data_IF_630892952787
#
_entry.id   IF_630892952787
#
_cell.length_a   1.000
_cell.length_b   1.000
_cell.length_c   1.000
_cell.angle_alpha   90.00
_cell.angle_beta   90.00
_cell.angle_gamma   90.00
#
_symmetry.space_group_name_H-M   'P 1'
#
loop_
_entity.id
_entity.type
_entity.pdbx_description
1 polymer ?
#
# COMPACT_ATOMS: atom_id res chain seq x y z
N UNK A 1 4.44 3.76 -19.63
CA UNK A 1 3.18 3.94 -18.63
C UNK A 1 2.51 2.22 -18.71
N UNK A 2 3.80 1.56 -18.16
CA UNK A 2 2.71 -0.21 -18.05
C UNK A 2 2.18 0.19 -16.57
N UNK A 3 0.96 1.02 -16.20
CA UNK A 3 0.16 0.78 -14.93
C UNK A 3 -0.02 -0.65 -14.97
N UNK A 4 -1.27 -0.78 -16.15
CA UNK A 4 -1.67 -2.27 -16.31
C UNK A 4 -0.81 -3.17 -16.12
N UNK A 5 0.26 -2.93 -16.41
CA UNK A 5 1.02 -4.19 -16.62
C UNK A 5 1.51 -4.88 -14.74
N UNK A 6 1.56 -3.40 -14.47
CA UNK A 6 2.05 -3.22 -13.39
C UNK A 6 0.87 -3.79 -12.04
N UNK A 7 -0.34 -3.48 -12.31
CA UNK A 7 -1.20 -4.11 -11.72
C UNK A 7 -1.33 -5.69 -11.96
N UNK A 8 -1.44 -6.05 -12.95
CA UNK A 8 -1.21 -7.78 -13.65
C UNK A 8 -0.20 -8.73 -12.85
N UNK A 9 0.78 -7.15 -13.02
CA UNK A 9 2.12 -8.30 -11.93
C UNK A 9 1.94 -8.34 -10.60
N UNK A 10 1.24 -7.30 -9.93
CA UNK A 10 0.81 -6.86 -8.50
C UNK A 10 0.46 -8.11 -7.87
N UNK A 11 -0.90 -8.29 -8.90
CA UNK A 11 -2.40 -8.88 -8.49
C UNK A 11 -1.89 -10.18 -8.64
N UNK A 12 -1.84 -10.75 -9.58
CA UNK A 12 -1.48 -11.85 -10.20
C UNK A 12 -2.80 -11.79 -10.98
N UNK A 13 -3.07 -12.48 -12.63
CA UNK A 13 -4.43 -12.33 -12.85
C UNK A 13 -5.42 -12.87 -12.97
N UNK A 14 -5.21 -13.62 -10.96
CA UNK A 14 -7.01 -13.83 -10.92
C UNK A 14 -7.45 -12.69 -9.50
N UNK A 15 -6.90 -11.84 -9.50
CA UNK A 15 -7.28 -10.86 -8.46
C UNK A 15 -8.77 -10.89 -8.57
N UNK A 16 -9.89 -10.45 -7.80
CA UNK A 16 -10.89 -10.62 -7.21
C UNK A 16 -11.03 -8.56 -7.67
N UNK A 17 -12.37 -8.41 -9.14
CA UNK A 17 -12.56 -7.07 -9.31
C UNK A 17 -13.47 -6.68 -8.01
N UNK A 18 -13.64 -6.02 -6.63
CA UNK A 18 -13.92 -5.61 -5.95
C UNK A 18 -15.17 -4.46 -6.02
N UNK A 19 -16.46 -5.09 -6.41
CA UNK A 19 -17.66 -4.07 -7.22
C UNK A 19 -18.18 -3.14 -5.51
N UNK A 20 -17.55 -2.12 -5.93
CA UNK A 20 -18.07 -1.10 -4.35
C UNK A 20 -19.30 -0.73 -5.07
N UNK A 21 -19.91 -0.06 -4.43
CA UNK A 21 -21.37 0.53 -5.40
C UNK A 21 -21.12 2.23 -5.56
N UNK A 22 -19.97 2.84 -5.94
CA UNK A 22 -20.12 3.76 -5.58
C UNK A 22 -18.50 3.98 -6.82
N UNK A 23 -18.46 2.84 -7.63
CA UNK A 23 -17.15 3.53 -8.41
C UNK A 23 -17.96 3.98 -9.24
N UNK A 24 -17.64 5.32 -10.13
CA UNK A 24 -17.92 5.78 -11.57
C UNK A 24 -17.02 4.94 -12.68
N UNK A 25 -17.65 4.54 -13.58
CA UNK A 25 -17.18 3.77 -14.63
C UNK A 25 -15.75 3.71 -15.49
N UNK A 26 -15.00 4.55 -14.57
CA UNK A 26 -13.44 4.85 -15.33
C UNK A 26 -12.27 4.41 -14.50
N UNK A 27 -12.62 4.07 -13.25
CA UNK A 27 -11.59 3.61 -12.04
C UNK A 27 -11.42 1.89 -11.99
N UNK A 28 -10.30 1.34 -12.21
CA UNK A 28 -10.14 -0.39 -11.97
C UNK A 28 -9.86 -0.46 -10.74
N UNK A 29 -10.54 -1.02 -10.00
CA UNK A 29 -10.24 -1.03 -8.40
C UNK A 29 -9.97 -2.87 -8.32
N UNK A 30 -8.14 -3.36 -8.09
CA UNK A 30 -8.35 -4.45 -7.99
C UNK A 30 -7.99 -5.02 -6.41
N UNK A 31 -7.91 -6.09 -5.70
CA UNK A 31 -7.84 -6.48 -4.08
C UNK A 31 -6.56 -7.27 -4.47
N UNK A 32 -5.93 -7.36 -3.94
CA UNK A 32 -4.76 -8.08 -3.64
C UNK A 32 -4.34 -8.69 -2.51
N UNK A 33 -3.89 -9.66 -1.83
CA UNK A 33 -3.26 -9.77 -0.85
C UNK A 33 -1.55 -9.93 -1.44
N UNK A 34 -1.66 -8.87 -0.06
CA UNK A 34 0.13 -8.86 0.09
C UNK A 34 0.71 -9.99 1.24
N UNK A 35 0.25 -10.41 2.02
CA UNK A 35 0.39 -11.19 2.93
C UNK A 35 -1.04 -12.06 3.40
N UNK A 36 -0.77 -13.52 3.78
CA UNK A 36 -1.87 -14.12 4.26
C UNK A 36 -2.99 -13.24 4.98
N UNK A 37 -2.57 -12.66 5.71
CA UNK A 37 -3.32 -11.46 6.75
C UNK A 37 -3.42 -9.81 6.36
N UNK A 38 -2.86 -9.42 4.87
CA UNK A 38 -2.86 -8.11 4.60
C UNK A 38 -3.27 -7.98 2.72
N UNK A 39 -4.50 -7.25 3.14
CA UNK A 39 -5.41 -7.08 1.59
C UNK A 39 -4.92 -5.79 1.59
N UNK A 40 -4.75 -5.25 0.46
CA UNK A 40 -4.30 -4.14 -0.30
C UNK A 40 -5.34 -4.04 -1.86
N UNK A 41 -5.88 -2.55 -1.64
CA UNK A 41 -6.61 -2.39 -3.11
C UNK A 41 -5.99 -1.25 -3.80
N UNK A 42 -5.53 -1.62 -5.03
CA UNK A 42 -4.73 -1.21 -5.88
C UNK A 42 -6.38 -0.54 -7.16
N UNK A 43 -5.94 1.32 -6.87
CA UNK A 43 -6.76 1.90 -7.92
C UNK A 43 -6.15 2.08 -8.71
N UNK A 44 -6.45 1.41 -10.39
CA UNK A 44 -5.72 2.09 -11.39
C UNK A 44 -6.60 3.28 -11.61
N UNK A 45 -5.65 4.92 -11.59
CA UNK A 45 -6.27 5.77 -11.89
C UNK A 45 -5.75 6.28 -13.58
N UNK A 46 -6.49 7.32 -14.65
CA UNK A 46 -6.44 6.84 -15.88
C UNK A 46 -4.95 7.97 -15.59
N UNK A 47 -4.54 7.40 -16.62
CA UNK A 47 -2.99 7.52 -17.33
C UNK A 47 -2.90 9.45 -17.81
N UNK A 48 -1.69 9.50 -16.81
CA UNK A 48 -1.44 11.19 -17.08
C UNK A 48 -0.81 10.84 -18.82
N UNK A 49 -1.86 11.11 -19.62
CA UNK A 49 -1.60 11.79 -20.89
C UNK A 49 -0.93 12.77 -21.27
N UNK A 50 0.17 13.25 -21.98
CA UNK A 50 0.80 14.31 -22.04
C UNK A 50 -0.31 15.61 -22.82
N UNK A 51 -0.01 16.76 -21.71
CA UNK A 51 -0.82 18.09 -22.19
C UNK A 51 -2.09 17.43 -22.20
N UNK A 52 -2.79 17.43 -20.51
CA UNK A 52 -4.06 17.40 -20.30
C UNK A 52 -4.64 18.82 -20.69
N UNK A 53 -5.60 19.40 -21.28
CA UNK A 53 -6.34 20.89 -21.62
C UNK A 53 -6.55 20.87 -20.48
N UNK A 54 -6.62 21.75 -20.01
CA UNK A 54 -7.22 22.60 -18.34
C UNK A 54 -8.54 22.21 -18.48
N UNK A 55 -9.54 22.26 -19.25
CA UNK A 55 -11.07 22.01 -19.32
C UNK A 55 -11.02 20.00 -19.15
N UNK A 56 -9.97 19.47 -19.46
CA UNK A 56 -9.87 18.08 -18.49
C UNK A 56 -9.35 17.75 -17.36
N UNK A 57 -8.71 18.20 -16.66
CA UNK A 57 -8.42 18.32 -15.30
C UNK A 57 -9.21 18.58 -14.44
N UNK A 58 -10.75 19.24 -14.48
CA UNK A 58 -12.15 18.83 -14.05
C UNK A 58 -12.42 17.41 -14.23
N UNK A 59 -12.50 17.21 -15.16
CA UNK A 59 -12.89 15.67 -15.37
C UNK A 59 -12.04 14.34 -14.56
N UNK A 60 -10.77 14.96 -14.70
CA UNK A 60 -9.85 14.03 -14.19
C UNK A 60 -9.62 14.24 -12.39
N UNK A 61 -9.63 15.51 -12.04
CA UNK A 61 -10.25 15.40 -10.74
C UNK A 61 -11.19 14.52 -9.68
N UNK A 62 -12.29 14.73 -10.25
CA UNK A 62 -13.34 13.47 -9.78
C UNK A 62 -12.87 12.25 -9.39
N UNK A 63 -12.06 11.64 -10.65
CA UNK A 63 -11.42 10.31 -10.67
C UNK A 63 -10.21 10.36 -9.86
N UNK A 64 -9.37 11.50 -9.88
CA UNK A 64 -7.88 11.69 -8.75
C UNK A 64 -8.49 11.99 -7.78
N UNK A 65 -9.93 12.38 -6.93
CA UNK A 65 -10.38 12.76 -6.07
C UNK A 65 -10.77 11.56 -4.72
N UNK A 66 -10.72 10.11 -5.45
CA UNK A 66 -10.56 8.95 -5.19
C UNK A 66 -8.61 8.70 -4.61
N UNK A 67 -7.93 9.62 -5.15
CA UNK A 67 -6.52 9.37 -4.59
C UNK A 67 -6.66 9.76 -3.16
N UNK A 68 -7.61 10.98 -3.09
CA UNK A 68 -7.23 11.66 -1.79
C UNK A 68 -8.01 10.79 -0.34
N UNK A 69 -8.43 9.90 -0.73
CA UNK A 69 -8.68 8.65 -0.01
C UNK A 69 -7.82 7.55 0.01
N UNK A 70 -6.83 7.31 -0.29
CA UNK A 70 -5.72 6.40 -0.07
C UNK A 70 -4.54 6.49 0.25
N UNK A 71 -4.64 5.52 1.21
CA UNK A 71 -3.40 5.50 2.16
C UNK A 71 -1.98 6.08 1.83
N UNK A 72 -1.94 5.73 0.53
CA UNK A 72 -0.23 6.08 -0.31
C UNK A 72 -0.71 5.94 -1.73
N UNK A 73 0.28 6.49 -1.87
CA UNK A 73 0.25 6.79 -3.91
C UNK A 73 1.49 5.82 -4.87
N UNK A 74 1.11 5.53 -5.43
CA UNK A 74 2.47 4.43 -6.52
C UNK A 74 2.67 5.37 -7.44
N UNK A 75 3.64 5.65 -7.88
CA UNK A 75 3.97 6.70 -9.10
C UNK A 75 4.55 6.12 -10.14
N UNK A 76 4.52 5.42 -11.11
CA UNK A 76 5.33 4.84 -12.18
C UNK A 76 5.32 5.26 -13.27
N UNK A 77 7.08 5.39 -13.01
CA UNK A 77 7.65 6.44 -14.13
C UNK A 77 8.52 5.31 -15.06
N UNK A 78 8.28 5.67 -16.52
CA UNK A 78 8.75 4.95 -17.30
C UNK A 78 10.55 5.72 -17.80
N UNK A 79 11.47 4.99 -17.06
CA UNK A 79 12.62 5.75 -17.08
C UNK A 79 13.72 5.68 -18.23
N UNK A 80 12.88 5.19 -19.31
CA UNK A 80 13.60 5.01 -20.74
C UNK A 80 13.33 5.89 -20.88
N UNK A 81 12.21 6.86 -21.03
CA UNK A 81 11.66 7.99 -21.24
C UNK A 81 12.88 9.31 -21.47
N UNK A 82 13.26 9.92 -22.30
CA UNK A 82 13.97 10.58 -22.66
C UNK A 82 13.62 12.16 -21.11
N UNK A 83 12.37 12.06 -21.58
CA UNK A 83 11.68 13.11 -20.83
C UNK A 83 10.77 12.75 -19.20
N UNK A 84 11.43 12.06 -18.41
CA UNK A 84 10.95 11.36 -17.80
C UNK A 84 10.84 12.13 -16.44
N UNK A 85 11.61 12.84 -16.38
CA UNK A 85 11.86 14.09 -15.11
C UNK A 85 10.79 14.70 -15.25
N UNK A 86 10.87 15.69 -16.29
CA UNK A 86 9.64 16.37 -17.18
C UNK A 86 8.20 15.98 -16.54
N UNK A 87 7.81 14.51 -16.76
CA UNK A 87 6.38 13.84 -16.65
C UNK A 87 6.67 13.57 -14.66
N UNK A 88 7.96 13.77 -14.44
CA UNK A 88 7.31 13.56 -12.71
C UNK A 88 7.24 15.07 -12.45
N UNK A 89 8.08 16.05 -12.90
CA UNK A 89 7.30 17.80 -12.46
C UNK A 89 5.85 17.80 -12.88
N UNK A 90 5.48 17.59 -13.61
CA UNK A 90 3.96 17.40 -14.13
C UNK A 90 2.88 16.77 -13.28
N UNK A 91 3.27 15.46 -12.80
CA UNK A 91 2.76 14.74 -12.03
C UNK A 91 2.40 15.33 -10.86
N UNK A 92 3.85 15.78 -10.24
CA UNK A 92 3.75 16.64 -8.94
C UNK A 92 2.95 17.84 -8.93
N UNK A 93 2.76 18.66 -10.21
CA UNK A 93 1.77 19.98 -9.96
C UNK A 93 0.64 19.36 -9.70
N UNK A 94 0.08 18.79 -10.90
CA UNK A 94 -1.20 18.00 -10.32
C UNK A 94 -1.25 17.75 -9.07
N UNK A 95 -0.76 17.01 -8.41
CA UNK A 95 -0.37 16.85 -6.76
C UNK A 95 -1.17 17.81 -5.95
N UNK A 96 -0.34 18.40 -6.64
CA UNK A 96 -0.46 19.69 -5.10
C UNK A 96 -1.29 20.42 -5.35
N UNK A 97 -2.22 20.63 -6.97
CA UNK A 97 -3.58 21.30 -7.18
C UNK A 97 -4.77 20.63 -6.39
N UNK A 98 -4.43 19.34 -6.18
CA UNK A 98 -5.01 18.13 -5.72
C UNK A 98 -5.11 18.38 -4.17
N UNK A 99 -3.85 19.42 -3.66
CA UNK A 99 -3.99 19.30 -1.82
C UNK A 99 -3.21 17.60 -1.76
N UNK A 100 -2.93 16.56 -2.46
CA UNK A 100 -2.47 15.45 -2.06
C UNK A 100 -0.76 15.13 -1.79
N UNK A 101 -0.25 16.41 -2.30
CA UNK A 101 1.50 16.31 -2.37
C UNK A 101 2.34 15.45 -1.49
N UNK A 102 1.17 15.96 -0.16
CA UNK A 102 2.19 15.17 1.14
C UNK A 102 2.17 13.57 1.19
N UNK A 103 1.06 13.22 0.72
CA UNK A 103 1.14 11.92 0.84
C UNK A 103 1.78 11.07 0.35
N UNK A 104 1.96 9.84 1.59
CA UNK A 104 3.35 8.12 1.08
C UNK A 104 2.95 8.50 -0.15
N UNK A 105 4.63 8.16 -0.72
CA UNK A 105 4.91 8.18 -2.09
C UNK A 105 5.88 7.03 -2.48
N UNK A 106 5.50 5.70 -3.46
CA UNK A 106 6.64 5.49 -3.82
C UNK A 106 6.96 5.38 -5.42
N UNK A 107 8.10 5.91 -5.55
CA UNK A 107 8.08 6.03 -6.85
C UNK A 107 8.52 4.89 -7.60
N UNK A 108 8.01 4.29 -8.73
CA UNK A 108 8.10 3.00 -9.17
C UNK A 108 8.90 3.50 -10.51
N UNK A 109 10.21 3.02 -10.71
CA UNK A 109 11.24 3.30 -12.04
C UNK A 109 10.75 2.04 -12.85
N UNK A 110 10.12 2.13 -14.00
CA UNK A 110 9.53 1.26 -14.60
C UNK A 110 10.07 1.00 -15.68
N UNK A 111 10.51 -0.73 -16.45
CA UNK A 111 11.43 -0.50 -17.78
C UNK A 111 12.81 -0.49 -17.58
N UNK A 112 13.24 -1.20 -16.37
CA UNK A 112 14.54 -0.82 -15.99
C UNK A 112 15.59 -1.75 -17.33
N UNK A 113 14.43 -2.99 -18.05
CA UNK A 113 15.24 -3.60 -18.66
C UNK A 113 15.63 -2.59 -20.23
N UNK A 114 15.37 -1.74 -20.66
CA UNK A 114 15.41 -0.56 -21.48
C UNK A 114 16.95 0.18 -21.12
N UNK A 115 17.45 0.33 -19.69
CA UNK A 115 18.72 0.86 -19.43
C UNK A 115 20.07 -0.09 -18.94
N UNK A 116 20.78 0.65 -19.60
CA UNK A 116 22.42 -0.19 -19.23
C UNK A 116 23.12 0.80 -18.23
N UNK A 117 22.38 2.07 -18.16
CA UNK A 117 22.88 3.37 -17.11
C UNK A 117 22.94 2.79 -15.80
N UNK A 118 24.29 2.44 -15.20
CA UNK A 118 23.91 1.68 -13.85
C UNK A 118 24.36 3.20 -13.24
N UNK A 119 24.71 4.16 -13.80
CA UNK A 119 25.30 5.76 -12.66
C UNK A 119 24.14 6.40 -12.92
N UNK A 120 23.22 6.47 -13.73
CA UNK A 120 21.71 7.19 -14.03
C UNK A 120 20.53 6.42 -12.77
N UNK A 121 20.60 5.18 -12.37
CA UNK A 121 19.75 4.45 -11.55
C UNK A 121 20.54 5.22 -10.47
N UNK A 122 21.53 4.84 -9.92
CA UNK A 122 22.47 5.09 -8.48
C UNK A 122 22.07 6.92 -8.14
N UNK A 123 22.32 7.79 -9.43
CA UNK A 123 21.69 8.94 -8.91
C UNK A 123 20.22 8.83 -8.45
N UNK A 124 19.53 8.43 -9.32
CA UNK A 124 18.07 8.46 -8.78
C UNK A 124 17.99 8.23 -7.77
N UNK A 125 18.57 6.77 -7.18
CA UNK A 125 18.42 6.06 -5.92
C UNK A 125 18.60 7.17 -4.57
N UNK A 126 19.74 7.93 -5.09
CA UNK A 126 20.32 9.26 -4.01
C UNK A 126 19.19 10.17 -3.77
N UNK A 127 18.13 10.68 -5.04
CA UNK A 127 17.64 11.66 -5.42
C UNK A 127 15.99 11.30 -4.91
N UNK A 128 15.70 10.37 -5.13
CA UNK A 128 14.20 10.47 -5.42
C UNK A 128 13.41 9.33 -4.38
N UNK A 129 13.99 9.22 -3.50
CA UNK A 129 13.34 8.24 -2.04
C UNK A 129 12.33 8.56 -1.70
N UNK A 130 11.03 7.53 -1.43
CA UNK A 130 11.55 6.11 -1.64
C UNK A 130 11.31 5.58 -2.88
N UNK A 131 11.78 5.00 -3.37
CA UNK A 131 12.41 4.33 -4.57
C UNK A 131 12.64 2.54 -4.99
N UNK A 132 11.78 2.48 -5.59
CA UNK A 132 12.08 0.74 -6.60
C UNK A 132 12.51 0.96 -8.20
N UNK A 133 13.23 -0.17 -8.59
CA UNK A 133 13.67 -0.25 -10.08
C UNK A 133 12.80 -1.64 -10.16
N UNK A 134 11.82 -1.80 -11.48
CA UNK A 134 11.23 -2.66 -11.55
C UNK A 134 11.34 -2.90 -13.40
N UNK A 135 11.34 -4.42 -14.07
CA UNK A 135 10.39 -4.47 -15.65
C UNK A 135 9.54 -5.27 -15.14
N UNK A 136 8.43 -4.45 -14.75
CA UNK A 136 7.13 -4.79 -14.78
C UNK A 136 6.86 -5.99 -16.19
N UNK A 137 7.17 -5.85 -17.33
CA UNK A 137 7.04 -6.92 -18.51
C UNK A 137 7.79 -8.20 -18.24
N UNK A 138 9.20 -7.77 -17.59
CA UNK A 138 9.99 -8.97 -18.29
C UNK A 138 9.92 -9.54 -16.52
N UNK A 139 9.28 -8.93 -15.30
CA UNK A 139 8.78 -9.70 -14.17
C UNK A 139 10.08 -9.44 -13.22
N UNK A 140 10.98 -8.19 -13.67
CA UNK A 140 12.87 -8.38 -12.96
C UNK A 140 12.17 -6.99 -11.90
N UNK A 141 12.51 -7.70 -10.39
CA UNK A 141 12.55 -6.87 -9.32
C UNK A 141 11.17 -6.53 -8.82
N UNK A 142 10.33 -7.13 -8.93
CA UNK A 142 8.52 -7.57 -8.36
C UNK A 142 8.81 -7.61 -7.15
N UNK A 143 9.75 -8.72 -6.74
CA UNK A 143 9.32 -8.79 -5.42
C UNK A 143 9.57 -7.76 -4.44
N UNK A 144 10.54 -6.92 -4.89
CA UNK A 144 11.37 -5.69 -4.26
C UNK A 144 10.25 -5.05 -3.97
N UNK A 145 9.11 -5.31 -4.84
CA UNK A 145 8.10 -3.70 -5.01
C UNK A 145 7.20 -4.27 -4.71
N UNK A 146 7.03 -5.52 -3.75
CA UNK A 146 6.26 -6.05 -3.24
C UNK A 146 6.11 -5.76 -1.83
N UNK A 147 7.68 -6.14 -1.43
CA UNK A 147 8.25 -5.79 -0.36
C UNK A 147 8.26 -4.28 0.26
N UNK A 148 8.36 -3.53 -0.60
CA UNK A 148 8.24 -2.22 -0.40
C UNK A 148 6.85 -1.42 0.23
N UNK A 149 6.07 -2.04 -0.52
CA UNK A 149 4.79 -1.85 -0.54
C UNK A 149 4.07 -1.99 0.85
N UNK A 150 4.91 -3.48 1.58
CA UNK A 150 4.89 -4.39 2.70
C UNK A 150 5.00 -3.08 3.60
N UNK A 151 6.37 -2.85 3.27
CA UNK A 151 7.43 -1.87 4.68
C UNK A 151 6.08 -0.37 4.25
N UNK A 152 5.66 0.10 3.36
CA UNK A 152 5.13 0.96 3.93
C UNK A 152 3.39 0.42 4.23
N UNK A 153 2.71 -0.38 4.38
CA UNK A 153 1.35 -0.57 4.41
C UNK A 153 1.50 -1.11 6.65
N UNK A 154 3.44 -1.46 6.68
CA UNK A 154 3.31 -1.78 8.34
C UNK A 154 3.51 -0.08 9.27
N UNK A 155 3.57 0.88 8.35
CA UNK A 155 3.51 1.96 8.79
C UNK A 155 2.20 2.53 9.64
N UNK A 156 1.13 1.94 8.45
CA UNK A 156 -0.59 1.93 9.21
C UNK A 156 -0.94 0.69 10.09
N UNK A 157 0.17 0.18 10.54
CA UNK A 157 -0.26 -0.99 11.67
C UNK A 157 0.29 -0.60 12.78
N UNK A 158 -0.22 -1.17 13.98
CA UNK A 158 0.33 -0.87 14.91
C UNK A 158 0.44 -2.71 15.48
N UNK A 159 1.73 -3.06 16.26
CA UNK A 159 1.99 -3.90 16.77
C UNK A 159 1.35 -3.89 18.55
N UNK A 160 0.11 -5.17 19.13
CA UNK A 160 -0.12 -5.18 20.15
C UNK A 160 0.18 -6.22 20.81
N UNK A 161 0.58 -6.23 22.37
CA UNK A 161 0.50 -7.98 23.00
C UNK A 161 -0.62 -8.05 24.14
N UNK A 162 -1.47 -8.57 24.18
CA UNK A 162 -2.83 -8.59 24.34
C UNK A 162 -2.34 -9.70 25.18
N UNK A 163 -2.77 -10.33 26.79
CA UNK A 163 -2.41 -11.12 27.73
C UNK A 163 -4.15 -11.26 28.11
N UNK A 164 -5.03 -12.29 27.89
CA UNK A 164 -5.95 -12.89 28.18
C UNK A 164 -6.03 -13.95 29.14
N UNK A 165 -7.03 -14.24 30.18
CA UNK A 165 -7.19 -15.19 30.50
C UNK A 165 -7.68 -16.59 29.80
N UNK A 166 -7.18 -17.99 29.54
CA UNK A 166 -7.08 -19.26 28.57
C UNK A 166 -8.53 -18.97 28.66
N UNK A 167 -9.44 -18.98 29.28
CA UNK A 167 -11.03 -19.18 29.31
C UNK A 167 -11.26 -18.43 28.12
N UNK A 168 -10.79 -17.46 27.73
CA UNK A 168 -11.47 -16.09 26.91
C UNK A 168 -10.49 -16.62 25.02
N UNK A 169 -9.77 -17.52 25.23
CA UNK A 169 -8.85 -18.02 23.98
C UNK A 169 -10.01 -18.23 22.76
N UNK A 170 -11.31 -18.70 23.18
CA UNK A 170 -12.55 -18.50 21.71
C UNK A 170 -12.55 -17.04 21.09
N UNK A 171 -11.92 -16.05 21.80
CA UNK A 171 -11.61 -14.52 20.61
C UNK A 171 -10.37 -14.68 20.07
N UNK A 172 -9.73 -15.73 20.30
CA UNK A 172 -8.32 -15.63 19.13
C UNK A 172 -8.74 -15.65 17.42
N UNK A 173 -10.24 -16.56 17.66
CA UNK A 173 -11.03 -16.07 15.82
C UNK A 173 -11.50 -15.13 15.54
N UNK A 174 -11.79 -14.22 16.29
CA UNK A 174 -12.38 -12.59 16.09
C UNK A 174 -11.24 -12.15 16.02
N UNK A 175 -9.91 -11.97 16.62
CA UNK A 175 -9.23 -11.57 16.36
C UNK A 175 -8.31 -11.67 15.00
N UNK A 176 -8.44 -13.26 14.86
CA UNK A 176 -8.03 -13.21 13.06
C UNK A 176 -8.88 -12.79 12.11
N UNK A 177 -10.05 -11.79 12.43
CA UNK A 177 -11.08 -11.46 11.36
C UNK A 177 -10.44 -9.78 11.31
N UNK A 178 -9.78 -9.34 12.36
CA UNK A 178 -9.22 -7.91 12.49
C UNK A 178 -7.89 -7.62 12.24
N UNK A 179 -6.95 -8.55 12.78
CA UNK A 179 -5.80 -8.25 12.91
C UNK A 179 -4.65 -9.61 12.65
N UNK A 180 -3.42 -9.76 12.06
CA UNK A 180 -3.02 -10.69 11.63
C UNK A 180 -1.96 -11.36 13.23
N UNK A 181 -2.31 -12.44 13.57
CA UNK A 181 -1.62 -13.00 15.25
C UNK A 181 -0.44 -13.30 14.03
N UNK A 182 0.62 -12.44 15.17
CA UNK A 182 1.94 -13.37 15.15
C UNK A 182 2.67 -14.68 15.61
N UNK A 183 2.53 -14.18 17.09
CA UNK A 183 2.29 -15.44 17.66
C UNK A 183 1.63 -15.39 18.95
N UNK A 184 1.36 -16.72 19.41
CA UNK A 184 -0.07 -17.60 20.99
C UNK A 184 1.07 -18.10 21.62
N UNK A 185 1.04 -17.75 22.89
CA UNK A 185 1.63 -18.59 23.79
C UNK A 185 0.71 -18.58 24.87
N UNK A 186 0.69 -19.72 25.99
CA UNK A 186 0.00 -20.46 26.96
C UNK A 186 1.04 -20.43 27.92
N UNK A 187 1.09 -19.73 29.09
CA UNK A 187 1.50 -19.38 30.02
C UNK A 187 0.29 -19.85 31.38
N UNK A 188 1.11 -20.32 32.64
CA UNK A 188 0.09 -20.63 33.41
C UNK A 188 -1.36 -21.04 33.00
N UNK A 189 -2.50 -19.67 33.65
CA UNK A 189 -3.43 -19.47 33.25
C UNK A 189 -3.77 -18.66 32.20
N UNK A 190 -2.89 -18.00 31.54
CA UNK A 190 -3.21 -17.05 30.62
C UNK A 190 -3.13 -17.17 29.35
N UNK A 191 -3.13 -16.70 28.00
CA UNK A 191 -3.09 -16.76 26.71
C UNK A 191 -2.22 -15.40 26.81
N UNK A 192 -1.05 -15.33 25.79
CA UNK A 192 -0.19 -13.50 25.60
C UNK A 192 -0.23 -14.14 23.82
N UNK A 193 -0.46 -12.39 23.20
CA UNK A 193 -1.12 -13.19 21.74
C UNK A 193 -0.42 -11.79 21.56
N UNK A 194 0.34 -11.93 20.30
CA UNK A 194 1.35 -11.22 19.87
C UNK A 194 0.51 -10.58 18.60
N UNK A 195 -0.32 -9.52 18.31
CA UNK A 195 -0.92 -8.96 16.98
C UNK A 195 -0.33 -7.91 16.30
N UNK A 196 -0.61 -7.52 15.09
CA UNK A 196 -0.50 -7.10 14.38
C UNK A 196 -1.85 -6.24 13.70
N UNK A 197 -2.29 -5.09 14.16
CA UNK A 197 -3.53 -4.79 13.42
C UNK A 197 -3.37 -3.05 12.41
N UNK A 198 -4.43 -2.41 11.68
CA UNK A 198 -4.27 -1.66 11.50
C UNK A 198 -4.69 -0.57 12.80
N UNK A 199 -4.22 1.11 12.25
CA UNK A 199 -4.35 1.60 13.78
C UNK A 199 -6.08 1.86 13.95
N UNK A 200 -6.93 1.74 12.59
CA UNK A 200 -8.39 1.95 12.67
C UNK A 200 -9.25 0.86 13.60
N UNK A 201 -8.82 -0.06 13.59
CA UNK A 201 -9.36 -1.26 14.59
C UNK A 201 -8.37 -1.27 16.30
N UNK A 202 -7.50 -0.60 16.51
CA UNK A 202 -6.95 -0.75 17.71
C UNK A 202 -8.05 -0.35 18.78
N UNK A 203 -8.82 0.82 19.10
CA UNK A 203 -9.49 0.99 19.45
C UNK A 203 -10.47 -0.24 20.22
N UNK A 204 -11.18 -0.72 18.74
CA UNK A 204 -11.79 -1.36 18.71
C UNK A 204 -11.69 -2.78 19.72
N UNK A 205 -10.03 -3.26 19.34
CA UNK A 205 -9.60 -4.22 20.05
C UNK A 205 -9.76 -3.81 21.40
N UNK A 206 -9.09 -2.80 22.37
CA UNK A 206 -8.72 -2.28 23.42
C UNK A 206 -10.38 -2.11 24.03
N UNK A 207 -11.27 -1.75 23.50
CA UNK A 207 -12.84 -2.38 23.81
C UNK A 207 -13.49 -3.48 23.91
N UNK A 208 -12.81 -4.42 23.44
CA UNK A 208 -13.34 -5.82 23.26
C UNK A 208 -12.76 -6.28 24.28
N UNK A 209 -11.26 -6.00 24.41
CA UNK A 209 -10.08 -6.71 25.77
C UNK A 209 -10.76 -5.84 27.14
N UNK A 210 -11.37 -5.13 27.14
CA UNK A 210 -11.41 -4.00 28.21
C UNK A 210 -12.81 -4.99 29.05
N UNK A 211 -13.92 -5.57 28.28
CA UNK A 211 -14.95 -6.54 28.94
C UNK A 211 -14.03 -7.64 29.58
N UNK A 212 -13.26 -7.83 29.44
CA UNK A 212 -12.00 -9.22 29.73
C UNK A 212 -11.59 -8.64 30.92
N UNK A 213 -10.62 -9.99 31.50
CA UNK A 213 -9.90 -9.29 32.58
C UNK A 213 -8.58 -9.63 31.85
N UNK A 214 -8.07 -8.82 30.92
CA UNK A 214 -7.16 -8.74 29.97
C UNK A 214 -6.17 -7.29 30.39
N UNK A 215 -4.93 -7.10 29.52
CA UNK A 215 -3.94 -6.28 29.45
C UNK A 215 -3.75 -6.22 27.78
N UNK A 216 -3.54 -4.85 27.47
CA UNK A 216 -2.79 -4.42 25.97
C UNK A 216 -1.92 -3.30 26.20
N UNK A 217 -0.89 -4.05 25.65
CA UNK A 217 0.87 -3.34 25.28
C UNK A 217 0.58 -2.75 24.15
N UNK A 218 1.45 -1.66 23.82
CA UNK A 218 1.73 -1.97 22.84
C UNK A 218 3.24 -1.77 22.42
N UNK A 219 3.47 -2.77 21.29
CA UNK A 219 4.66 -2.91 21.38
C UNK A 219 5.64 -2.24 20.16
N UNK A 220 6.80 -2.02 20.55
CA UNK A 220 7.53 -0.91 19.58
C UNK A 220 7.86 -1.49 18.16
N UNK A 221 7.09 -1.07 16.96
CA UNK A 221 7.86 -1.38 15.98
C UNK A 221 9.37 -1.67 16.36
N UNK A 222 10.09 -3.06 15.82
CA UNK A 222 11.28 -3.35 15.74
C UNK A 222 11.72 -2.33 14.46
N UNK A 223 12.90 -1.82 14.82
CA UNK A 223 13.54 -0.72 13.61
C UNK A 223 14.05 -0.94 12.29
#
# INVERSE_FOLDING_TARGET
MGKSTILNALTNAAAEVENRLFVTLDATVRATELSDHSRILLIDTVGFIRKLPHHLVASFKSTLEEAQDADMLIHVIDISHPLFRQQMQTVQQVLEELNIADKPRLNVFNKIDLIDDESLMAKIKETEQPCVFISAQRGIFLQDFKEKIRQFAEKFCQRLKITMPIQQSPLISKLHEIAEINNVEYIDSQAIIDIKVRHEYVQRIKNMMDKINSTVETLQQAP
#
